data_IF_286293879245
#
_entry.id   IF_286293879245
#
_cell.length_a   1.000
_cell.length_b   1.000
_cell.length_c   1.000
_cell.angle_alpha   90.00
_cell.angle_beta   90.00
_cell.angle_gamma   90.00
#
_symmetry.space_group_name_H-M   'P 1'
#
loop_
_entity.id
_entity.type
_entity.pdbx_description
1 polymer ?
#
# COMPACT_ATOMS: atom_id res chain seq x y z
N UNK A 1 -11.81 -1.43 -33.59
CA UNK A 1 -11.77 -2.01 -31.92
C UNK A 1 -11.79 -1.36 -30.78
N UNK A 2 -13.24 -1.69 -29.84
CA UNK A 2 -12.83 -0.92 -28.57
C UNK A 2 -12.13 -1.74 -27.34
N UNK A 3 -11.47 -0.98 -27.18
CA UNK A 3 -10.51 -1.71 -25.99
C UNK A 3 -11.83 -1.64 -25.22
N UNK A 4 -11.47 -3.15 -24.40
CA UNK A 4 -12.28 -4.35 -23.67
C UNK A 4 -12.31 -3.00 -22.20
N UNK A 5 -13.31 -2.36 -21.85
CA UNK A 5 -13.34 -1.65 -20.38
C UNK A 5 -13.50 -2.91 -19.77
N UNK A 6 -12.98 -3.16 -19.15
CA UNK A 6 -12.32 -4.29 -18.11
C UNK A 6 -13.69 -3.87 -17.26
N UNK A 7 -14.55 -5.25 -16.88
CA UNK A 7 -15.21 -5.07 -15.43
C UNK A 7 -14.35 -4.58 -14.01
N UNK A 8 -15.44 -3.42 -13.55
CA UNK A 8 -14.28 -2.97 -12.26
C UNK A 8 -13.82 -3.85 -11.52
N UNK A 9 -12.56 -3.97 -11.44
CA UNK A 9 -11.86 -4.86 -10.49
C UNK A 9 -12.32 -4.15 -9.32
N UNK A 10 -13.14 -5.60 -8.51
CA UNK A 10 -13.21 -5.30 -6.76
C UNK A 10 -11.72 -5.23 -6.21
N UNK A 11 -11.96 -3.96 -5.65
CA UNK A 11 -10.67 -3.57 -4.27
C UNK A 11 -11.41 -3.77 -3.42
N UNK A 12 -10.90 -3.86 -2.29
CA UNK A 12 -10.86 -4.09 -0.67
C UNK A 12 -10.15 -3.17 0.11
N UNK A 13 -10.97 -2.08 1.06
CA UNK A 13 -11.01 -0.69 1.11
C UNK A 13 -10.37 -1.39 2.56
N UNK A 14 -9.53 -1.08 3.33
CA UNK A 14 -8.79 -0.71 4.58
C UNK A 14 -8.84 0.51 5.21
N UNK A 15 -9.68 1.08 6.03
CA UNK A 15 -9.43 2.42 6.53
C UNK A 15 -9.76 2.49 7.84
N UNK A 16 -9.35 3.85 8.51
CA UNK A 16 -9.02 3.42 10.09
C UNK A 16 -8.07 4.71 10.42
N UNK A 17 -7.96 5.22 11.99
CA UNK A 17 -7.26 5.81 12.44
C UNK A 17 -6.12 5.35 12.62
N UNK A 18 -4.68 6.48 12.51
CA UNK A 18 -3.65 6.13 12.85
C UNK A 18 -3.47 5.33 14.05
N UNK A 19 -2.36 4.53 13.82
CA UNK A 19 -1.85 3.37 14.82
C UNK A 19 -2.96 2.27 15.20
N UNK A 20 -3.77 2.20 14.22
CA UNK A 20 -5.04 0.78 14.63
C UNK A 20 -4.69 -0.29 14.11
N UNK A 21 -3.83 -0.65 13.28
CA UNK A 21 -3.09 -1.79 12.78
C UNK A 21 -3.32 -1.76 11.29
N UNK A 22 -4.06 -1.07 10.50
CA UNK A 22 -4.15 -1.15 9.10
C UNK A 22 -3.09 -2.20 8.01
N UNK A 23 -2.26 -1.06 7.77
CA UNK A 23 -0.69 -1.73 7.34
C UNK A 23 -0.38 -3.42 7.59
N UNK A 24 -0.51 -3.95 8.78
CA UNK A 24 -0.69 -5.19 9.43
C UNK A 24 -1.67 -5.69 8.58
N UNK A 25 -2.94 -5.70 8.86
CA UNK A 25 -3.83 -6.28 8.09
C UNK A 25 -3.99 -6.48 6.93
N UNK A 26 -3.50 -5.61 5.65
CA UNK A 26 -3.58 -5.59 4.63
C UNK A 26 -2.35 -6.04 4.38
N UNK A 27 -1.39 -6.33 5.26
CA UNK A 27 -0.17 -6.91 5.07
C UNK A 27 -0.35 -8.48 5.01
N UNK A 28 -1.24 -8.83 5.98
CA UNK A 28 -1.38 -10.50 6.04
C UNK A 28 -2.95 -10.80 5.46
N UNK A 29 -3.65 -10.10 4.81
CA UNK A 29 -4.48 -10.18 3.39
C UNK A 29 -3.82 -10.73 2.03
N UNK A 30 -2.70 -9.51 1.66
CA UNK A 30 -1.79 -9.77 0.50
C UNK A 30 -1.07 -10.74 1.03
N UNK A 31 -0.91 -11.41 1.81
CA UNK A 31 -0.10 -12.85 1.64
C UNK A 31 -0.59 -13.72 1.86
N UNK A 32 -1.82 -13.62 2.12
CA UNK A 32 -2.55 -14.88 2.09
C UNK A 32 -3.37 -14.76 0.68
N UNK A 33 -3.59 -13.65 -0.41
CA UNK A 33 -4.51 -13.74 -1.48
C UNK A 33 -3.25 -13.46 -2.77
N UNK A 34 -2.50 -13.48 -2.61
CA UNK A 34 -1.45 -12.81 -3.42
C UNK A 34 -2.09 -11.27 -4.37
N UNK A 35 -2.67 -10.58 -3.15
CA UNK A 35 -3.33 -9.36 -4.06
C UNK A 35 -1.52 -8.32 -3.72
N UNK A 36 -1.93 -7.32 -4.38
CA UNK A 36 -0.61 -5.74 -4.33
C UNK A 36 -1.54 -5.14 -3.35
N UNK A 37 -0.52 -4.33 -2.42
CA UNK A 37 -1.49 -3.20 -1.80
C UNK A 37 -0.80 -1.60 -2.40
N UNK A 38 -2.50 -1.30 -2.68
CA UNK A 38 -1.93 0.27 -2.50
C UNK A 38 -1.82 0.98 -1.71
N UNK A 39 -0.88 1.99 -1.28
CA UNK A 39 -1.71 3.02 -0.21
C UNK A 39 -2.09 4.48 -0.59
N UNK A 40 -2.70 4.58 0.67
CA UNK A 40 -3.37 5.89 0.13
C UNK A 40 -3.29 6.67 1.03
N UNK A 41 -2.58 6.51 1.66
CA UNK A 41 -1.75 7.21 3.03
C UNK A 41 -0.82 8.52 2.41
N UNK A 42 -0.94 9.85 2.52
CA UNK A 42 -0.41 10.58 2.10
C UNK A 42 1.02 11.23 2.18
N UNK A 43 0.97 10.86 3.93
CA UNK A 43 3.03 10.72 4.42
C UNK A 43 3.49 9.57 3.53
N UNK A 44 2.99 8.67 2.91
CA UNK A 44 3.74 6.95 2.06
C UNK A 44 4.39 7.82 1.39
N UNK A 45 3.97 8.74 0.44
CA UNK A 45 4.64 9.17 -0.83
C UNK A 45 5.99 9.58 -0.75
N UNK A 46 6.17 9.94 0.54
CA UNK A 46 7.68 10.88 0.20
C UNK A 46 9.13 9.99 0.49
N UNK A 47 10.06 9.93 -0.17
CA UNK A 47 11.33 9.13 -0.02
C UNK A 47 11.70 9.30 1.01
N UNK A 48 12.80 8.53 2.39
CA UNK A 48 12.82 9.22 3.43
C UNK A 48 12.91 9.38 4.42
N UNK A 49 11.68 9.35 4.44
CA UNK A 49 10.34 9.91 5.77
C UNK A 49 10.04 8.50 6.17
N UNK A 50 10.37 7.72 6.52
CA UNK A 50 10.10 6.73 6.86
C UNK A 50 10.09 5.96 8.44
N UNK A 51 10.89 6.50 9.33
CA UNK A 51 10.03 6.43 10.50
C UNK A 51 8.59 7.12 11.21
N UNK A 52 8.87 8.66 10.60
CA UNK A 52 7.90 8.97 11.50
C UNK A 52 6.29 9.03 10.65
N UNK A 53 6.36 8.04 9.28
CA UNK A 53 5.44 7.75 8.65
C UNK A 53 5.25 6.13 8.77
N UNK A 54 6.07 5.65 9.74
CA UNK A 54 5.89 4.22 9.50
C UNK A 54 5.88 3.12 8.58
N UNK A 55 6.50 3.67 7.49
CA UNK A 55 6.55 2.70 5.96
C UNK A 55 7.57 1.73 6.41
N UNK A 56 6.79 0.46 5.83
CA UNK A 56 7.31 -0.63 6.16
C UNK A 56 9.05 -1.06 5.54
N UNK A 57 9.66 -1.07 6.07
CA UNK A 57 11.05 -1.31 5.18
C UNK A 57 11.01 -2.65 4.23
N UNK A 58 11.62 -2.47 3.10
CA UNK A 58 11.26 -3.86 1.90
C UNK A 58 11.39 -5.25 2.74
N UNK A 59 12.29 -5.54 3.73
CA UNK A 59 12.09 -6.87 4.39
C UNK A 59 11.35 -7.53 5.27
N UNK A 60 10.63 -6.09 5.51
CA UNK A 60 8.89 -6.67 5.94
C UNK A 60 7.72 -6.86 5.16
N UNK A 61 7.81 -6.27 3.98
CA UNK A 61 7.00 -6.71 2.98
C UNK A 61 6.71 -8.46 2.16
N UNK A 62 7.83 -9.09 2.75
CA UNK A 62 7.43 -10.09 2.47
C UNK A 62 6.83 -10.27 1.03
N UNK A 63 7.80 -10.31 0.20
CA UNK A 63 7.43 -10.05 -1.46
C UNK A 63 6.37 -9.58 -2.15
N UNK A 64 5.35 -8.68 -1.43
CA UNK A 64 4.13 -8.63 -1.00
C UNK A 64 4.39 -7.12 -2.36
N UNK A 65 3.83 -7.02 -3.38
CA UNK A 65 4.11 -5.44 -3.92
C UNK A 65 3.44 -4.17 -3.32
N UNK A 66 3.83 -3.48 -3.25
CA UNK A 66 3.69 -1.81 -2.55
C UNK A 66 3.66 -1.12 -3.57
N UNK A 67 2.75 -0.20 -3.95
CA UNK A 67 2.39 0.56 -4.45
C UNK A 67 2.36 2.43 -3.86
N UNK A 68 2.35 3.22 -4.32
CA UNK A 68 1.44 4.33 -3.27
C UNK A 68 2.78 5.09 -2.50
N UNK A 69 3.89 4.43 -2.32
CA UNK A 69 5.06 4.55 -1.65
C UNK A 69 6.04 5.27 -2.24
N UNK A 70 7.36 5.79 -1.68
CA UNK A 70 8.44 6.52 -1.85
C UNK A 70 8.25 7.00 -3.58
N UNK A 71 7.33 7.95 -3.92
CA UNK A 71 7.12 8.38 -5.55
C UNK A 71 7.38 9.55 -5.42
N UNK A 72 8.08 10.29 -3.99
CA UNK A 72 8.56 11.61 -4.54
C UNK A 72 9.55 11.99 -3.18
N UNK A 73 10.64 12.96 -3.58
CA UNK A 73 11.65 13.37 -2.90
C UNK A 73 11.15 14.04 -1.89
N UNK A 74 11.61 13.90 0.00
CA UNK A 74 11.27 15.22 0.61
C UNK A 74 11.95 16.17 0.10
N UNK A 75 11.68 17.26 0.38
CA UNK A 75 12.27 18.69 0.46
C UNK A 75 12.99 18.46 1.75
#
# INVERSE_FOLDING_TARGET
MATPVNAPTAAWLIAGATATGKSAVAQRLAEQTGRAILSADAMLVYRGMDIGTAKPPPAERGGVPYFGIDLILSL
#
